data_IF_262597587847
#
_entry.id   IF_262597587847
#
_cell.length_a   1.000
_cell.length_b   1.000
_cell.length_c   1.000
_cell.angle_alpha   90.00
_cell.angle_beta   90.00
_cell.angle_gamma   90.00
#
_symmetry.space_group_name_H-M   'P 1'
#
loop_
_entity.id
_entity.type
_entity.pdbx_description
1 polymer ?
#
# COMPACT_ATOMS: atom_id res chain seq x y z
N UNK A 1 7.94 -17.40 -8.44
CA UNK A 1 7.35 -16.02 -8.02
C UNK A 1 8.30 -15.15 -9.31
N UNK A 2 7.95 -14.64 -10.39
CA UNK A 2 8.39 -14.35 -11.50
C UNK A 2 9.21 -12.95 -10.39
N UNK A 3 10.51 -12.84 -11.19
CA UNK A 3 11.43 -11.42 -10.91
C UNK A 3 10.40 -10.29 -10.80
N UNK A 4 9.28 -10.38 -12.06
CA UNK A 4 8.44 -8.96 -12.07
C UNK A 4 7.95 -8.67 -10.99
N UNK A 5 7.04 -9.70 -10.57
CA UNK A 5 5.75 -10.01 -9.10
C UNK A 5 6.71 -9.43 -8.39
N UNK A 6 8.04 -10.23 -7.92
CA UNK A 6 8.95 -10.04 -6.86
C UNK A 6 9.38 -8.66 -6.74
N UNK A 7 9.65 -7.89 -7.75
CA UNK A 7 10.10 -6.27 -8.05
C UNK A 7 8.64 -5.48 -7.38
N UNK A 8 6.95 -5.96 -7.72
CA UNK A 8 6.19 -4.90 -7.72
C UNK A 8 5.34 -5.08 -5.94
N UNK A 9 5.91 -6.17 -5.30
CA UNK A 9 5.79 -6.68 -4.11
C UNK A 9 7.06 -5.56 -3.01
N UNK A 10 8.18 -5.59 -3.22
CA UNK A 10 8.64 -4.61 -2.78
C UNK A 10 8.55 -3.38 -3.34
N UNK A 11 7.87 -2.80 -4.74
CA UNK A 11 7.83 -1.31 -4.66
C UNK A 11 6.08 -1.11 -3.33
N UNK A 12 5.56 -2.26 -3.10
CA UNK A 12 4.50 -2.04 -2.23
C UNK A 12 4.82 -2.15 -0.71
N UNK A 13 5.85 -2.89 -0.28
CA UNK A 13 6.18 -2.88 0.66
C UNK A 13 7.44 -1.40 1.20
N UNK A 14 7.91 -1.41 0.10
CA UNK A 14 8.59 0.24 -0.04
C UNK A 14 7.72 1.20 0.47
N UNK A 15 6.93 1.42 -0.20
CA UNK A 15 5.69 2.69 -0.20
C UNK A 15 5.08 2.66 0.93
N UNK A 16 4.62 0.81 1.94
CA UNK A 16 4.20 1.06 3.39
C UNK A 16 5.06 1.39 3.82
N UNK A 17 6.56 1.18 4.10
CA UNK A 17 7.42 1.83 5.27
C UNK A 17 7.24 3.55 5.03
N UNK A 18 7.68 3.87 3.63
CA UNK A 18 7.72 5.44 3.30
C UNK A 18 6.15 5.71 4.15
N UNK A 19 5.03 5.56 4.04
CA UNK A 19 4.15 6.03 5.04
C UNK A 19 4.46 5.87 6.27
N UNK A 20 4.69 5.03 6.87
CA UNK A 20 5.41 4.69 8.77
C UNK A 20 5.82 5.86 8.60
N UNK A 21 7.41 6.07 7.89
CA UNK A 21 8.50 6.68 7.89
C UNK A 21 7.90 8.50 8.00
N UNK A 22 6.86 8.84 7.07
CA UNK A 22 6.02 10.55 7.56
C UNK A 22 4.95 10.23 7.93
N UNK A 23 4.34 9.31 8.92
CA UNK A 23 3.50 9.70 10.42
C UNK A 23 4.29 9.48 11.63
N UNK A 24 5.32 8.86 11.28
CA UNK A 24 6.53 8.65 12.82
C UNK A 24 6.02 7.86 13.53
N UNK A 25 6.29 7.84 14.90
CA UNK A 25 5.89 7.30 15.91
C UNK A 25 4.87 7.27 16.79
N UNK A 26 4.18 8.94 16.53
CA UNK A 26 3.47 8.87 17.28
C UNK A 26 2.04 9.04 16.62
N UNK A 27 2.26 9.18 15.52
CA UNK A 27 0.89 8.54 14.46
C UNK A 27 -0.34 9.62 15.01
N UNK A 28 -0.72 10.69 14.16
CA UNK A 28 -1.46 12.05 14.86
C UNK A 28 -2.39 12.17 13.74
N UNK A 29 -3.86 11.95 13.99
CA UNK A 29 -4.83 11.65 13.10
C UNK A 29 -4.76 13.57 12.48
N UNK A 30 -4.76 14.76 13.48
CA UNK A 30 -4.54 15.95 13.11
C UNK A 30 -3.56 16.77 12.80
N UNK A 31 -2.50 16.04 12.56
CA UNK A 31 -1.31 16.38 12.00
C UNK A 31 -1.23 16.15 10.35
N UNK A 32 -1.79 14.70 10.49
CA UNK A 32 -2.19 14.23 8.79
C UNK A 32 -2.98 15.41 8.39
N UNK A 33 -4.14 15.27 8.98
CA UNK A 33 -5.38 16.36 8.54
C UNK A 33 -4.90 17.57 7.61
N UNK A 34 -4.03 18.40 8.72
CA UNK A 34 -3.81 19.97 8.88
C UNK A 34 -2.54 19.79 7.83
N UNK A 35 -1.98 18.90 7.63
CA UNK A 35 -0.50 18.93 6.86
C UNK A 35 -0.47 18.26 5.47
N UNK A 36 -0.62 19.17 4.56
CA UNK A 36 -0.84 19.04 3.57
C UNK A 36 0.12 18.45 2.55
N UNK A 37 1.35 18.59 2.69
CA UNK A 37 2.57 17.95 2.35
C UNK A 37 2.43 16.40 2.58
N UNK A 38 2.35 16.18 4.01
CA UNK A 38 1.88 14.72 4.31
C UNK A 38 0.76 13.94 3.73
N UNK A 39 -0.37 14.35 3.88
CA UNK A 39 -1.71 14.32 2.91
C UNK A 39 -1.07 13.45 1.60
N UNK A 40 -0.24 14.85 0.71
CA UNK A 40 0.24 14.33 -0.80
C UNK A 40 1.30 13.07 -0.59
N UNK A 41 1.94 13.27 0.31
CA UNK A 41 2.67 11.96 0.32
C UNK A 41 2.32 10.81 0.00
N UNK A 42 1.18 10.55 1.41
CA UNK A 42 0.60 9.55 1.36
C UNK A 42 -0.32 8.86 0.59
N UNK A 43 -0.99 9.81 -0.28
CA UNK A 43 -1.96 9.61 -1.49
C UNK A 43 -0.97 9.14 -2.10
N UNK A 44 -0.09 9.55 -2.88
CA UNK A 44 0.95 9.11 -3.83
C UNK A 44 1.12 7.74 -3.73
N UNK A 45 2.00 7.52 -2.08
CA UNK A 45 2.61 5.80 -1.47
C UNK A 45 1.38 5.03 -1.59
N UNK A 46 -0.17 5.52 -1.40
CA UNK A 46 -1.29 4.53 -1.57
C UNK A 46 -1.46 4.31 -3.36
N UNK A 47 -1.48 5.41 -4.60
CA UNK A 47 -1.24 4.78 -5.29
C UNK A 47 -0.27 4.43 -5.76
N UNK A 48 0.85 4.25 -5.70
CA UNK A 48 2.11 3.22 -5.85
C UNK A 48 1.16 2.12 -5.42
N UNK A 49 1.09 1.55 -4.51
CA UNK A 49 0.81 0.37 -3.85
C UNK A 49 -0.50 -0.26 -4.50
N UNK A 50 -1.64 0.22 -5.02
CA UNK A 50 -2.74 0.45 -6.22
C UNK A 50 -2.10 -0.11 -7.37
N UNK A 51 -1.35 0.44 -7.98
CA UNK A 51 -0.87 0.26 -9.34
C UNK A 51 0.23 -0.74 -9.21
N UNK A 52 1.15 -1.45 -8.07
CA UNK A 52 1.75 -2.48 -8.00
C UNK A 52 1.21 -3.29 -7.92
N UNK A 53 0.37 -3.67 -7.05
CA UNK A 53 -0.71 -4.46 -7.23
C UNK A 53 -1.86 -5.43 -8.40
N UNK A 54 -1.91 -4.25 -8.53
CA UNK A 54 -2.52 -4.93 -10.36
C UNK A 54 -1.77 -4.90 -11.45
N UNK A 55 -0.30 -4.78 -11.21
CA UNK A 55 0.05 -5.23 -12.29
C UNK A 55 1.09 -6.75 -11.40
N UNK A 56 1.16 -7.06 -10.10
CA UNK A 56 1.41 -8.43 -9.59
C UNK A 56 0.35 -9.58 -10.11
N UNK A 57 -0.99 -8.81 -9.81
CA UNK A 57 -2.03 -9.84 -9.73
C UNK A 57 -2.46 -10.19 -11.03
N UNK A 58 -1.46 -9.35 -12.65
CA UNK A 58 -2.13 -9.59 -13.74
C UNK A 58 -0.81 -10.46 -14.37
N UNK A 59 0.29 -10.37 -13.50
CA UNK A 59 1.44 -11.69 -13.83
C UNK A 59 1.26 -13.17 -13.06
N UNK A 60 0.35 -13.21 -11.86
CA UNK A 60 0.34 -13.95 -11.22
C UNK A 60 -0.83 -13.66 -10.34
N UNK A 61 -1.96 -14.16 -11.13
CA UNK A 61 -3.89 -14.68 -10.50
C UNK A 61 -3.61 -14.77 -9.48
N UNK A 62 -2.92 -15.88 -8.99
CA UNK A 62 -2.71 -17.32 -8.02
C UNK A 62 -2.47 -16.11 -6.80
N UNK A 63 -2.03 -14.78 -6.92
CA UNK A 63 -1.36 -14.25 -5.78
C UNK A 63 -2.12 -14.02 -4.71
N UNK A 64 -2.11 -14.79 -3.66
CA UNK A 64 -3.27 -14.78 -2.43
C UNK A 64 -2.66 -13.63 -1.20
N UNK A 65 -3.72 -12.59 -1.55
CA UNK A 65 -3.44 -11.30 -0.28
C UNK A 65 -5.09 -11.20 -0.24
N UNK A 66 -5.03 -11.12 0.49
CA UNK A 66 -6.58 -10.28 1.17
C UNK A 66 -6.84 -8.93 0.54
N UNK A 67 -7.97 -8.60 0.13
CA UNK A 67 -8.59 -7.61 -0.25
C UNK A 67 -7.85 -6.85 -1.41
N UNK A 68 -7.15 -7.59 -2.26
CA UNK A 68 -6.02 -7.05 -3.10
C UNK A 68 -7.16 -6.68 -4.15
N UNK A 69 -8.28 -6.69 -4.28
CA UNK A 69 -9.03 -5.58 -5.19
C UNK A 69 -9.47 -4.79 -5.24
N UNK A 70 -9.71 -4.25 -3.47
CA UNK A 70 -9.73 -3.17 -2.80
C UNK A 70 -8.37 -2.11 -2.69
N UNK A 71 -7.41 -3.04 -2.88
CA UNK A 71 -6.10 -2.22 -2.73
C UNK A 71 -6.23 -1.21 -4.35
N UNK A 72 -6.29 -2.43 -5.21
CA UNK A 72 -6.27 -1.86 -6.40
C UNK A 72 -7.13 -0.94 -6.70
N UNK A 73 -8.28 -0.78 -6.23
CA UNK A 73 -9.46 0.46 -6.64
C UNK A 73 -9.17 1.53 -5.33
N UNK A 74 -8.22 1.60 -4.62
CA UNK A 74 -7.83 2.44 -3.75
C UNK A 74 -7.01 3.70 -4.43
N UNK A 75 -6.81 3.71 -5.48
CA UNK A 75 -5.80 4.16 -6.62
C UNK A 75 -6.82 5.27 -7.10
N UNK A 76 -7.90 4.73 -7.45
CA UNK A 76 -9.01 5.47 -7.93
C UNK A 76 -10.06 6.02 -7.15
N UNK A 77 -10.37 5.96 -6.02
CA UNK A 77 -10.86 6.25 -5.03
C UNK A 77 -9.88 8.08 -4.44
N UNK A 78 -7.98 7.80 -4.17
CA UNK A 78 -7.47 8.61 -4.18
C UNK A 78 -7.31 9.53 -5.42
N UNK A 79 -7.61 9.45 -6.49
CA UNK A 79 -7.64 10.30 -7.86
C UNK A 79 -8.78 11.08 -7.98
N UNK A 80 -9.90 11.06 -7.02
CA UNK A 80 -11.33 11.06 -6.57
C UNK A 80 -11.20 12.21 -5.92
N UNK A 81 -10.93 12.01 -4.47
CA UNK A 81 -10.90 12.75 -3.37
C UNK A 81 -10.34 13.81 -2.71
N UNK A 82 -11.14 15.10 -2.54
CA UNK A 82 -10.34 16.09 -1.92
C UNK A 82 -11.37 16.78 -0.56
N UNK A 83 -12.39 16.20 -0.23
CA UNK A 83 -12.91 16.31 0.95
C UNK A 83 -12.59 15.99 2.59
N UNK A 84 -13.27 16.46 3.19
CA UNK A 84 -12.96 15.93 4.66
C UNK A 84 -13.14 14.33 5.30
N UNK A 85 -14.17 13.56 3.94
CA UNK A 85 -14.82 12.36 4.43
C UNK A 85 -13.35 11.43 3.95
N UNK A 86 -12.28 12.20 2.80
CA UNK A 86 -11.27 11.36 2.31
C UNK A 86 -10.53 10.98 3.65
N UNK A 87 -9.96 12.14 4.04
CA UNK A 87 -9.15 11.94 4.73
C UNK A 87 -9.06 10.97 6.19
N UNK A 88 -10.37 10.77 6.66
CA UNK A 88 -10.94 9.88 7.64
C UNK A 88 -10.87 8.59 6.45
N UNK A 89 -11.05 8.33 5.31
CA UNK A 89 -10.57 7.33 5.12
C UNK A 89 -9.29 6.63 4.64
N UNK A 90 -8.61 7.47 4.12
CA UNK A 90 -7.18 7.48 3.81
C UNK A 90 -6.75 7.18 5.26
N UNK A 91 -6.78 7.45 6.31
CA UNK A 91 -6.55 7.44 8.07
C UNK A 91 -6.56 6.23 7.98
N UNK A 92 -8.42 5.33 8.16
CA UNK A 92 -8.54 4.34 8.35
C UNK A 92 -7.74 3.45 7.70
N UNK A 93 -7.58 3.69 6.59
CA UNK A 93 -6.39 2.56 5.35
C UNK A 93 -5.17 2.26 6.26
N UNK A 94 -4.54 3.67 5.91
CA UNK A 94 -3.21 3.76 7.07
C UNK A 94 -3.33 2.82 7.65
N UNK A 95 -4.35 3.10 8.76
CA UNK A 95 -3.81 2.80 10.45
C UNK A 95 -4.18 1.24 10.59
N UNK A 96 -4.89 0.61 9.77
CA UNK A 96 -5.66 -0.40 9.88
C UNK A 96 -5.23 -1.76 8.85
N UNK A 97 -5.23 -1.40 7.30
CA UNK A 97 -5.51 -2.42 6.53
C UNK A 97 -3.64 -2.28 5.70
N UNK A 98 -2.49 -1.17 5.86
CA UNK A 98 -1.32 -1.34 5.77
C UNK A 98 -0.99 -2.37 6.71
N UNK A 99 -0.85 -1.87 7.93
CA UNK A 99 -0.12 -3.24 8.66
C UNK A 99 -0.21 -4.50 8.50
N UNK A 100 -1.65 -4.93 7.76
CA UNK A 100 -2.02 -6.46 7.45
C UNK A 100 -1.80 -6.63 5.69
N UNK A 101 -1.38 -5.94 5.05
CA UNK A 101 -0.73 -5.93 3.95
C UNK A 101 0.67 -6.21 3.59
N UNK A 102 1.13 -5.47 5.02
CA UNK A 102 2.67 -5.73 4.95
C UNK A 102 3.23 -6.87 5.60
N UNK A 103 2.14 -7.41 6.53
CA UNK A 103 3.07 -8.94 6.72
C UNK A 103 2.13 -10.27 5.33
N UNK A 104 1.65 -9.57 4.43
CA UNK A 104 1.41 -10.28 3.80
C UNK A 104 2.47 -10.69 2.61
N UNK A 105 2.54 -9.12 2.14
CA UNK A 105 3.95 -8.90 1.32
C UNK A 105 5.19 -9.36 2.03
N UNK A 106 5.53 -9.44 2.68
CA UNK A 106 6.81 -10.06 3.39
C UNK A 106 6.45 -11.50 3.57
N UNK A 107 5.42 -12.24 4.20
CA UNK A 107 5.25 -13.42 3.61
C UNK A 107 6.00 -13.86 2.50
N UNK A 108 5.17 -13.39 1.21
CA UNK A 108 5.03 -13.57 -0.16
C UNK A 108 7.06 -13.37 -0.45
N UNK A 109 7.72 -12.59 0.17
CA UNK A 109 8.90 -12.32 -0.12
C UNK A 109 9.96 -13.18 0.75
N UNK A 110 9.20 -13.96 1.65
CA UNK A 110 10.20 -14.54 2.28
C UNK A 110 10.16 -16.32 1.80
N UNK A 111 9.01 -16.75 0.90
CA UNK A 111 8.95 -17.93 1.02
C UNK A 111 9.97 -17.98 -0.20
N UNK A 112 10.70 -18.96 0.04
CA UNK A 112 11.74 -19.76 -0.05
C UNK A 112 11.49 -20.53 -0.98
N UNK A 113 10.56 -21.57 -1.35
CA UNK A 113 9.90 -22.16 -2.47
C UNK A 113 10.68 -22.01 -4.09
N UNK A 114 10.84 -20.53 -4.29
CA UNK A 114 11.21 -20.03 -5.58
C UNK A 114 12.47 -19.19 -5.66
N UNK A 115 13.10 -19.49 -4.50
CA UNK A 115 15.03 -18.81 -4.58
C UNK A 115 16.01 -19.61 -5.19
N UNK A 116 15.35 -20.95 -5.95
CA UNK A 116 16.46 -21.98 -6.44
C UNK A 116 16.48 -21.23 -8.36
N UNK A 117 16.91 -20.17 -8.20
CA UNK A 117 17.86 -20.33 -9.91
C UNK A 117 18.90 -19.69 -9.61
#
# INVERSE_FOLDING_TARGET
MKREVRKYLYDIRTSIDSINEYLGGRRDFFEYQNNKLLRRGIERELEIIGEAMNRALKLCPELDIKNARQIVDTRNWVIHGYDKVDDVVIWAIVSKHLPVLRKEIEKHLDDKSFNSF
#
